data_IF_856418467745
#
_entry.id   IF_856418467745
#
_cell.length_a   1.000
_cell.length_b   1.000
_cell.length_c   1.000
_cell.angle_alpha   90.00
_cell.angle_beta   90.00
_cell.angle_gamma   90.00
#
_symmetry.space_group_name_H-M   'P 1'
#
loop_
_entity.id
_entity.type
_entity.pdbx_description
1 polymer ?
#
# COMPACT_ATOMS: atom_id res chain seq x y z
N UNK A 1 31.12 -6.31 -2.65
CA UNK A 1 30.22 -6.52 -3.83
C UNK A 1 30.54 -7.93 -4.10
N UNK A 2 30.02 -9.05 -4.80
CA UNK A 2 30.12 -10.52 -5.05
C UNK A 2 29.27 -10.17 -6.46
N UNK A 3 29.85 -9.26 -7.31
CA UNK A 3 29.61 -9.14 -8.94
C UNK A 3 28.90 -10.33 -9.68
N UNK A 4 29.28 -11.67 -9.27
CA UNK A 4 28.57 -12.74 -9.90
C UNK A 4 26.95 -12.97 -9.40
N UNK A 5 27.01 -13.15 -8.06
CA UNK A 5 25.41 -13.03 -7.11
C UNK A 5 25.09 -12.37 -7.36
N UNK A 6 25.27 -11.01 -7.82
CA UNK A 6 24.60 -9.86 -8.64
C UNK A 6 23.79 -9.96 -9.99
N UNK A 7 24.29 -10.36 -10.78
CA UNK A 7 24.53 -10.52 -12.30
C UNK A 7 23.48 -12.05 -12.15
N UNK A 8 23.41 -12.63 -10.89
CA UNK A 8 22.64 -14.17 -10.66
C UNK A 8 21.25 -13.83 -9.84
N UNK A 9 21.20 -12.76 -9.49
CA UNK A 9 19.94 -12.59 -8.57
C UNK A 9 18.75 -12.62 -8.93
N UNK A 10 18.76 -11.67 -10.20
CA UNK A 10 17.34 -11.09 -11.04
C UNK A 10 16.40 -10.55 -9.95
N UNK A 11 16.90 -10.11 -9.15
CA UNK A 11 16.05 -9.29 -8.19
C UNK A 11 16.33 -8.10 -7.68
N UNK A 12 15.58 -7.33 -7.29
CA UNK A 12 16.58 -5.45 -6.98
C UNK A 12 17.45 -5.54 -5.73
N UNK A 13 17.96 -4.80 -5.93
CA UNK A 13 19.19 -4.83 -4.89
C UNK A 13 18.88 -3.60 -3.99
N UNK A 14 19.03 -3.91 -2.84
CA UNK A 14 19.29 -2.78 -1.39
C UNK A 14 20.08 -2.23 -0.61
N UNK A 15 20.21 -1.27 -0.54
CA UNK A 15 21.51 -0.96 0.21
C UNK A 15 20.99 -0.25 1.56
N UNK A 16 21.66 -0.59 2.73
CA UNK A 16 21.59 -0.15 3.82
C UNK A 16 23.04 0.31 4.71
N UNK A 17 22.69 1.58 5.39
CA UNK A 17 23.43 2.74 5.90
C UNK A 17 23.18 2.32 7.57
N UNK A 18 24.46 1.76 8.27
CA UNK A 18 23.73 1.21 9.81
C UNK A 18 24.66 2.45 10.49
N UNK A 19 26.21 3.10 10.46
CA UNK A 19 26.87 4.12 10.45
C UNK A 19 27.62 4.94 9.23
N UNK A 20 28.20 5.46 9.73
CA UNK A 20 29.20 6.71 8.30
C UNK A 20 30.02 5.51 8.04
N UNK A 21 30.71 3.97 8.36
CA UNK A 21 31.40 2.94 7.94
C UNK A 21 30.94 1.32 7.80
N UNK A 22 29.42 1.37 8.07
CA UNK A 22 28.82 0.31 7.79
C UNK A 22 27.93 0.29 6.72
N UNK A 23 27.83 -0.29 5.82
CA UNK A 23 26.91 -0.46 4.55
C UNK A 23 26.62 -1.81 4.06
N UNK A 24 25.76 -2.50 4.04
CA UNK A 24 25.13 -3.36 3.73
C UNK A 24 24.65 -3.40 2.09
N UNK A 25 24.93 -4.13 1.53
CA UNK A 25 23.92 -4.31 -0.03
C UNK A 25 23.11 -5.94 -0.15
N UNK A 26 22.02 -5.88 -0.05
CA UNK A 26 21.44 -6.87 -0.34
C UNK A 26 20.03 -7.21 -1.01
N UNK A 27 19.28 -8.88 -1.16
CA UNK A 27 18.32 -8.41 -1.79
C UNK A 27 17.27 -9.43 -0.85
N UNK A 28 15.78 -8.69 -0.89
CA UNK A 28 14.93 -9.74 -0.50
C UNK A 28 14.91 -11.09 -0.89
N UNK A 29 13.96 -11.47 0.23
CA UNK A 29 13.85 -13.28 0.05
C UNK A 29 12.82 -13.55 -1.38
N UNK A 30 12.81 -14.65 -2.19
CA UNK A 30 12.33 -15.16 -2.95
C UNK A 30 10.88 -15.59 -2.24
N UNK A 31 10.33 -15.74 -2.78
CA UNK A 31 8.66 -16.13 -2.23
C UNK A 31 8.72 -17.79 -1.41
N UNK A 32 9.79 -18.17 -2.38
CA UNK A 32 10.30 -19.59 -1.57
C UNK A 32 10.75 -19.77 -0.38
N UNK A 33 11.74 -19.25 -0.42
CA UNK A 33 12.87 -18.89 0.76
C UNK A 33 11.90 -17.86 2.09
N UNK A 34 11.06 -17.27 1.52
CA UNK A 34 9.92 -16.20 2.59
C UNK A 34 8.97 -17.42 2.91
N UNK A 35 8.81 -18.07 2.34
CA UNK A 35 7.30 -19.45 2.62
C UNK A 35 7.86 -20.36 3.64
N UNK A 36 9.87 -20.78 3.79
CA UNK A 36 10.43 -21.73 4.00
C UNK A 36 10.92 -20.56 5.83
N UNK A 37 11.10 -19.48 5.64
CA UNK A 37 11.46 -18.66 6.57
C UNK A 37 10.43 -18.84 7.74
N UNK A 38 9.50 -18.47 7.17
CA UNK A 38 8.25 -17.94 7.97
C UNK A 38 7.51 -19.26 8.82
N UNK A 39 7.51 -20.80 7.47
CA UNK A 39 7.56 -21.96 8.44
C UNK A 39 8.55 -22.12 9.47
N UNK A 40 9.55 -21.94 9.33
CA UNK A 40 10.62 -21.93 10.72
C UNK A 40 10.50 -20.91 11.49
N UNK A 41 9.83 -20.21 11.59
CA UNK A 41 9.61 -19.19 12.30
C UNK A 41 8.31 -19.22 13.00
N UNK A 42 7.42 -20.14 12.61
CA UNK A 42 6.28 -20.63 13.03
C UNK A 42 6.61 -21.91 13.96
N UNK A 43 7.63 -22.47 13.44
CA UNK A 43 7.98 -23.84 14.06
C UNK A 43 9.07 -23.67 15.56
N UNK A 44 8.57 -22.66 16.19
CA UNK A 44 9.47 -22.54 17.38
C UNK A 44 10.83 -22.35 17.62
N UNK A 45 11.30 -22.21 16.47
CA UNK A 45 12.87 -21.91 16.16
C UNK A 45 13.20 -20.33 16.83
N UNK A 46 14.04 -20.69 17.33
CA UNK A 46 14.67 -18.27 17.82
C UNK A 46 14.75 -17.79 16.61
N UNK A 47 14.19 -16.69 16.64
CA UNK A 47 13.72 -15.54 15.61
C UNK A 47 15.10 -15.18 15.00
N UNK A 48 15.96 -14.84 15.99
CA UNK A 48 17.55 -14.15 15.63
C UNK A 48 17.96 -15.15 14.99
N UNK A 49 18.15 -16.31 15.64
CA UNK A 49 18.83 -17.65 14.63
C UNK A 49 18.33 -17.68 13.31
N UNK A 50 17.32 -17.39 13.19
CA UNK A 50 16.14 -16.95 11.43
C UNK A 50 16.67 -16.13 10.97
N UNK A 51 16.55 -14.65 11.50
CA UNK A 51 17.50 -13.88 10.67
C UNK A 51 19.03 -13.53 10.62
N UNK A 52 19.78 -13.77 11.54
CA UNK A 52 21.38 -14.16 11.29
C UNK A 52 21.81 -15.10 9.70
N UNK A 53 20.22 -16.51 8.93
CA UNK A 53 20.62 -16.65 8.40
C UNK A 53 20.15 -16.28 6.80
N UNK A 54 18.83 -15.56 7.44
CA UNK A 54 18.35 -15.07 6.42
C UNK A 54 19.19 -13.48 5.59
N UNK A 55 20.40 -12.91 6.54
CA UNK A 55 21.30 -11.75 6.05
C UNK A 55 22.19 -12.68 5.55
N UNK A 56 23.01 -14.15 5.86
CA UNK A 56 23.50 -14.90 5.45
C UNK A 56 23.21 -15.07 3.95
N UNK A 57 21.87 -15.34 3.59
CA UNK A 57 21.40 -15.89 2.45
C UNK A 57 21.49 -14.57 1.20
N UNK A 58 20.51 -13.46 2.24
CA UNK A 58 20.44 -12.65 0.90
C UNK A 58 21.51 -11.17 0.95
N UNK A 59 22.51 -11.19 1.68
CA UNK A 59 23.70 -10.61 1.67
C UNK A 59 24.78 -10.39 0.69
N UNK A 60 24.96 -9.73 -0.57
CA UNK A 60 25.89 -9.72 -1.21
C UNK A 60 27.19 -10.13 -1.30
N UNK A 61 27.93 -9.92 -0.52
CA UNK A 61 29.05 -10.05 0.26
C UNK A 61 29.16 -11.51 1.25
N UNK A 62 30.18 -11.89 1.01
CA UNK A 62 30.84 -13.48 1.99
C UNK A 62 30.29 -12.85 3.28
N UNK A 63 29.60 -13.20 4.19
CA UNK A 63 29.71 -12.90 5.97
C UNK A 63 30.37 -13.19 6.68
N UNK A 64 31.52 -13.92 5.83
CA UNK A 64 32.75 -14.45 6.78
C UNK A 64 33.89 -13.54 6.93
N UNK A 65 34.02 -12.63 5.27
CA UNK A 65 34.79 -11.14 5.39
C UNK A 65 34.14 -9.99 6.51
N UNK A 66 33.37 -10.12 7.43
CA UNK A 66 32.80 -9.01 8.03
C UNK A 66 33.81 -8.88 8.77
N UNK A 67 33.93 -7.69 9.01
CA UNK A 67 35.09 -7.28 10.56
C UNK A 67 34.32 -7.99 11.89
N UNK A 68 35.23 -8.39 12.48
CA UNK A 68 35.28 -9.50 13.92
C UNK A 68 34.65 -7.54 14.75
N UNK A 69 35.00 -6.44 14.36
CA UNK A 69 34.62 -5.22 15.14
C UNK A 69 33.39 -5.02 14.82
N UNK A 70 32.45 -5.90 13.90
CA UNK A 70 31.44 -5.29 13.77
C UNK A 70 30.11 -5.88 14.96
N UNK A 71 29.85 -4.32 15.60
CA UNK A 71 28.80 -5.16 16.24
C UNK A 71 27.79 -5.95 16.63
N UNK A 72 27.41 -6.69 17.83
CA UNK A 72 26.71 -7.81 17.55
C UNK A 72 25.22 -7.63 17.35
N UNK A 73 24.91 -7.81 16.48
CA UNK A 73 22.83 -7.99 16.31
C UNK A 73 22.95 -7.19 15.60
N UNK A 74 23.84 -6.55 14.43
CA UNK A 74 23.77 -6.16 12.90
C UNK A 74 23.11 -6.56 12.09
N UNK A 75 23.98 -8.35 11.64
CA UNK A 75 23.23 -9.01 11.10
C UNK A 75 22.11 -9.65 11.36
N UNK A 76 21.52 -9.68 12.61
CA UNK A 76 20.22 -9.80 12.91
C UNK A 76 19.47 -9.13 12.55
N UNK A 77 19.55 -7.82 12.85
CA UNK A 77 18.70 -6.72 12.36
C UNK A 77 18.57 -6.45 11.57
N UNK A 78 19.31 -6.42 10.50
CA UNK A 78 19.41 -6.40 8.89
C UNK A 78 18.54 -7.86 8.45
N UNK A 79 18.66 -8.92 8.60
CA UNK A 79 18.00 -10.20 8.28
C UNK A 79 16.55 -9.86 9.00
N UNK A 80 16.10 -9.48 10.32
CA UNK A 80 14.89 -9.03 10.59
C UNK A 80 14.08 -7.85 9.24
N UNK A 81 14.83 -7.07 9.08
CA UNK A 81 14.86 -6.02 7.69
C UNK A 81 13.91 -6.51 7.11
N UNK A 82 15.14 -7.47 6.13
CA UNK A 82 14.92 -8.17 4.93
C UNK A 82 13.74 -8.94 4.95
N UNK A 83 13.59 -9.76 6.42
CA UNK A 83 12.06 -10.43 6.45
C UNK A 83 11.10 -9.82 6.39
N UNK A 84 10.79 -8.98 6.85
CA UNK A 84 9.55 -7.80 6.98
C UNK A 84 9.61 -7.50 5.67
N UNK A 85 10.64 -6.81 5.37
CA UNK A 85 10.34 -6.45 3.30
C UNK A 85 9.94 -7.15 2.57
N UNK A 86 9.96 -8.50 2.83
CA UNK A 86 10.42 -9.39 2.00
C UNK A 86 8.55 -10.31 2.29
N UNK A 87 7.82 -9.70 3.14
CA UNK A 87 6.59 -9.92 3.29
C UNK A 87 6.20 -10.32 4.60
N UNK A 88 7.25 -10.38 5.69
CA UNK A 88 7.10 -10.80 7.38
C UNK A 88 6.24 -10.10 8.21
N UNK A 89 5.46 -8.84 7.58
CA UNK A 89 4.41 -8.43 8.06
C UNK A 89 2.97 -9.33 6.72
N UNK A 90 2.80 -10.35 7.20
CA UNK A 90 1.67 -11.27 6.55
C UNK A 90 0.88 -10.71 5.33
N UNK A 91 1.37 -11.41 4.14
CA UNK A 91 0.50 -10.79 3.48
C UNK A 91 -0.77 -11.40 2.77
N UNK A 92 -1.49 -11.72 3.87
CA UNK A 92 -3.06 -11.63 3.99
C UNK A 92 -3.40 -10.81 4.91
N UNK A 93 -2.89 -10.53 6.11
CA UNK A 93 -2.99 -9.17 6.90
C UNK A 93 -2.82 -7.52 6.14
N UNK A 94 -1.64 -7.96 5.21
CA UNK A 94 -1.13 -6.22 4.17
C UNK A 94 -2.10 -6.22 3.28
N UNK A 95 -2.64 -7.43 2.99
CA UNK A 95 -4.02 -7.17 1.27
C UNK A 95 -5.21 -6.74 1.89
N UNK A 96 -5.55 -6.95 3.73
CA UNK A 96 -6.74 -6.81 4.33
C UNK A 96 -6.73 -5.47 4.51
N UNK A 97 -5.45 -5.22 5.10
CA UNK A 97 -5.00 -3.58 5.81
C UNK A 97 -5.27 -2.66 4.46
N UNK A 98 -5.00 -3.07 3.22
CA UNK A 98 -4.64 -2.44 1.99
C UNK A 98 -6.40 -2.19 1.76
N UNK A 99 -6.87 -2.92 1.97
CA UNK A 99 -8.56 -3.47 1.51
C UNK A 99 -9.42 -1.94 2.46
N UNK A 100 -8.90 -2.95 3.60
CA UNK A 100 -9.24 -1.69 5.26
C UNK A 100 -8.85 0.03 4.53
N UNK A 101 -8.43 0.06 4.57
CA UNK A 101 -7.47 1.51 3.58
C UNK A 101 -8.09 2.03 2.74
N UNK A 102 -8.63 1.24 1.58
CA UNK A 102 -9.24 1.40 0.45
C UNK A 102 -10.51 1.61 0.75
N UNK A 103 -10.94 1.01 1.46
CA UNK A 103 -12.56 0.91 2.33
C UNK A 103 -12.81 2.69 3.38
N UNK A 104 -11.74 2.92 3.90
CA UNK A 104 -11.49 4.24 4.25
C UNK A 104 -11.37 5.64 3.48
N UNK A 105 -10.51 5.34 2.44
CA UNK A 105 -10.33 6.14 1.27
C UNK A 105 -11.05 6.09 0.26
N UNK A 106 -12.27 6.45 0.04
CA UNK A 106 -12.62 6.11 -1.14
C UNK A 106 -12.17 7.01 -2.69
N UNK A 107 -12.00 6.53 -3.32
CA UNK A 107 -11.33 7.13 -4.93
C UNK A 107 -12.29 8.34 -4.90
N UNK A 108 -13.70 8.07 -5.38
CA UNK A 108 -14.70 9.17 -5.44
C UNK A 108 -15.35 10.04 -4.53
N UNK A 109 -14.31 10.24 -3.39
CA UNK A 109 -14.43 11.04 -2.00
C UNK A 109 -14.48 12.59 -2.91
N UNK A 110 -15.17 13.42 -2.37
CA UNK A 110 -14.35 15.03 -2.05
C UNK A 110 -13.46 15.00 -1.16
N UNK A 111 -13.49 14.18 -0.55
CA UNK A 111 -11.71 14.67 0.69
C UNK A 111 -10.39 14.05 -0.67
N UNK A 112 -10.62 12.95 -1.37
CA UNK A 112 -9.47 12.54 -2.02
C UNK A 112 -8.82 13.28 -3.15
N UNK A 113 -10.31 13.84 -4.19
CA UNK A 113 -10.63 15.12 -4.70
C UNK A 113 -9.81 16.35 -4.45
N UNK A 114 -9.94 16.41 -3.03
CA UNK A 114 -8.86 17.82 -3.07
C UNK A 114 -8.08 17.10 -2.61
N UNK A 115 -7.39 16.31 -1.79
CA UNK A 115 -5.96 15.81 -1.48
C UNK A 115 -5.24 15.81 -3.24
N UNK A 116 -5.56 15.39 -4.21
CA UNK A 116 -5.35 15.14 -5.17
C UNK A 116 -5.26 16.88 -6.39
N UNK A 117 -5.89 17.13 -5.85
CA UNK A 117 -5.87 18.90 -6.18
C UNK A 117 -4.52 19.73 -5.83
N UNK A 118 -4.28 19.47 -4.34
CA UNK A 118 -3.33 20.05 -4.00
C UNK A 118 -2.08 19.49 -3.77
N UNK A 119 -1.94 17.68 -4.10
CA UNK A 119 -0.44 17.54 -4.66
C UNK A 119 -0.29 17.67 -5.75
N UNK A 120 -0.94 18.56 -6.82
CA UNK A 120 -1.00 18.40 -7.82
C UNK A 120 -0.32 19.74 -8.23
N UNK A 121 -1.11 20.71 -7.02
CA UNK A 121 0.03 22.39 -6.99
C UNK A 121 0.63 22.54 -6.48
N UNK A 122 1.25 21.92 -5.45
CA UNK A 122 2.06 21.82 -4.53
C UNK A 122 3.32 21.35 -4.34
N UNK A 123 4.29 20.72 -5.24
CA UNK A 123 5.99 19.72 -4.70
C UNK A 123 5.97 19.49 -3.78
N UNK A 124 5.50 20.69 -2.81
CA UNK A 124 5.98 21.26 -1.33
C UNK A 124 5.58 20.11 -0.25
N UNK A 125 4.71 20.16 -0.77
CA UNK A 125 3.58 19.35 0.59
C UNK A 125 3.59 18.00 0.40
N UNK A 126 3.60 17.35 1.42
CA UNK A 126 3.87 15.45 1.74
C UNK A 126 3.04 15.05 2.51
N UNK A 127 2.23 14.18 2.08
CA UNK A 127 0.76 13.78 2.58
C UNK A 127 1.01 13.49 4.32
N UNK A 128 2.21 13.62 4.91
CA UNK A 128 1.93 13.63 6.26
C UNK A 128 1.68 15.21 6.69
N UNK A 129 1.78 16.15 6.11
CA UNK A 129 1.41 17.80 6.12
C UNK A 129 -0.20 17.52 5.95
N UNK A 130 -0.25 16.93 5.27
CA UNK A 130 -2.31 17.34 4.82
C UNK A 130 -2.93 16.23 5.98
N UNK A 131 -2.11 15.24 6.66
CA UNK A 131 -3.02 14.21 7.73
C UNK A 131 -2.77 15.19 9.14
N UNK A 132 -2.16 15.77 9.50
CA UNK A 132 -1.60 16.93 10.55
C UNK A 132 -2.38 18.34 10.30
N UNK A 133 -3.34 18.80 9.02
CA UNK A 133 -3.52 20.31 8.90
C UNK A 133 -5.25 20.03 9.66
N UNK A 134 -5.18 20.86 10.26
CA UNK A 134 -6.32 21.70 10.57
C UNK A 134 -7.30 21.95 9.35
N UNK A 135 -8.67 21.11 9.13
CA UNK A 135 -9.98 21.73 8.33
C UNK A 135 -10.00 22.73 7.50
N UNK A 136 -9.21 24.08 8.70
CA UNK A 136 -9.69 25.78 7.87
C UNK A 136 -8.48 25.70 7.12
N UNK A 137 -7.17 25.41 7.49
CA UNK A 137 -6.47 25.13 6.44
C UNK A 137 -6.09 24.06 5.73
N UNK A 138 -6.57 23.16 5.41
CA UNK A 138 -7.08 21.95 3.86
C UNK A 138 -7.98 22.98 3.51
N UNK A 139 -8.80 23.76 3.89
CA UNK A 139 -9.69 23.86 2.56
C UNK A 139 -9.18 25.54 2.20
N UNK A 140 -8.43 25.86 2.92
CA UNK A 140 -7.70 27.24 2.83
C UNK A 140 -6.85 26.84 1.52
N UNK A 141 -6.01 25.59 1.75
CA UNK A 141 -4.56 25.20 0.70
C UNK A 141 -5.23 24.88 -0.39
N UNK A 142 -6.97 24.06 -0.43
CA UNK A 142 -7.46 23.14 -1.08
C UNK A 142 -7.73 24.24 -2.72
N UNK A 143 -8.27 25.52 -1.96
CA UNK A 143 -9.00 26.57 -2.80
C UNK A 143 -7.62 27.32 -3.51
N UNK A 144 -6.01 27.78 -3.13
CA UNK A 144 -4.97 28.16 -3.18
C UNK A 144 -4.52 26.94 -4.64
N UNK A 145 -5.09 26.07 -4.20
CA UNK A 145 -4.11 24.96 -5.09
C UNK A 145 -5.50 25.13 -6.56
N UNK A 146 -6.70 25.07 -6.73
CA UNK A 146 -7.59 24.98 -7.12
C UNK A 146 -7.38 26.37 -8.27
N UNK A 147 -7.44 27.44 -7.89
CA UNK A 147 -6.79 29.17 -8.40
C UNK A 147 -5.49 28.79 -9.21
N UNK A 148 -4.38 27.61 -8.64
CA UNK A 148 -3.16 28.24 -9.14
C UNK A 148 -3.55 26.77 -10.40
N UNK A 149 -4.34 25.46 -10.33
CA UNK A 149 -4.73 25.19 -11.50
C UNK A 149 -5.55 25.58 -12.46
N UNK A 150 -6.34 26.32 -12.55
CA UNK A 150 -7.58 26.87 -13.22
C UNK A 150 -6.66 28.27 -14.04
N UNK A 151 -5.39 28.55 -13.56
CA UNK A 151 -4.44 29.67 -14.28
C UNK A 151 -3.44 28.73 -15.11
N UNK A 152 -2.99 27.88 -14.51
CA UNK A 152 -1.90 26.78 -15.01
C UNK A 152 -2.37 26.05 -16.53
N UNK A 153 -3.37 25.53 -15.95
CA UNK A 153 -4.19 24.55 -17.06
C UNK A 153 -5.82 25.09 -17.53
N UNK A 154 -5.93 25.00 -18.54
CA UNK A 154 -7.16 25.60 -19.16
C UNK A 154 -8.36 24.78 -18.94
N UNK A 155 -7.48 23.01 -19.23
CA UNK A 155 -8.88 22.22 -19.11
C UNK A 155 -9.12 21.81 -17.62
N UNK A 156 -8.37 22.55 -16.81
CA UNK A 156 -8.82 21.94 -15.29
C UNK A 156 -10.49 23.07 -15.07
N UNK A 157 -11.10 22.12 -14.43
CA UNK A 157 -12.59 21.85 -14.01
C UNK A 157 -12.59 22.44 -12.74
N UNK A 158 -13.10 23.38 -11.91
CA UNK A 158 -13.47 23.50 -10.58
C UNK A 158 -13.99 22.59 -10.00
N UNK A 159 -14.04 22.28 -8.54
CA UNK A 159 -15.32 21.59 -7.68
C UNK A 159 -16.54 22.29 -7.80
N UNK A 160 -17.66 21.37 -8.23
CA UNK A 160 -18.80 22.12 -8.77
C UNK A 160 -19.93 21.61 -7.47
N UNK A 161 -19.86 22.98 -6.51
CA UNK A 161 -20.51 22.29 -5.04
C UNK A 161 -21.87 22.23 -5.38
N UNK A 162 -22.64 23.03 -6.13
CA UNK A 162 -23.84 22.80 -6.41
C UNK A 162 -24.26 21.37 -7.00
N UNK A 163 -23.39 20.74 -7.77
CA UNK A 163 -23.81 19.44 -8.12
C UNK A 163 -23.65 18.77 -6.86
N UNK A 164 -22.50 19.05 -5.85
CA UNK A 164 -22.53 18.12 -4.92
C UNK A 164 -23.58 18.33 -3.73
N UNK A 165 -24.17 19.44 -4.01
CA UNK A 165 -25.02 19.83 -2.58
C UNK A 165 -26.46 19.39 -3.28
N UNK A 166 -26.49 19.24 -4.33
CA UNK A 166 -28.05 18.50 -4.91
C UNK A 166 -27.88 17.63 -5.07
N UNK A 167 -26.71 16.07 -4.71
CA UNK A 167 -27.04 14.69 -4.85
C UNK A 167 -26.69 14.59 -3.23
N UNK A 168 -26.02 15.61 -2.69
CA UNK A 168 -26.32 14.88 -0.85
C UNK A 168 -27.78 15.39 -0.26
N UNK A 169 -28.34 16.17 -0.95
CA UNK A 169 -29.46 16.50 -0.52
C UNK A 169 -30.84 16.04 -1.66
N UNK A 170 -30.58 15.08 -2.56
CA UNK A 170 -31.49 14.57 -3.52
C UNK A 170 -32.24 15.45 -3.95
N UNK A 171 -32.13 16.29 -4.29
CA UNK A 171 -32.63 17.84 -5.12
C UNK A 171 -32.89 17.44 -6.44
N UNK A 172 -33.86 16.89 -7.16
CA UNK A 172 -33.77 16.58 -8.44
C UNK A 172 -34.22 18.01 -9.01
N UNK A 173 -33.04 17.85 -10.13
CA UNK A 173 -33.52 19.67 -10.97
C UNK A 173 -34.71 19.42 -11.78
N UNK A 174 -35.74 20.14 -12.12
CA UNK A 174 -36.84 19.91 -13.19
C UNK A 174 -35.91 20.21 -14.46
N UNK A 175 -36.29 19.11 -14.58
CA UNK A 175 -35.55 18.99 -16.91
C UNK A 175 -36.27 20.34 -17.37
N UNK A 176 -34.99 21.12 -17.80
CA UNK A 176 -35.49 21.98 -18.89
C UNK A 176 -35.07 21.15 -20.16
N UNK A 177 -36.31 21.28 -21.27
CA UNK A 177 -36.27 20.41 -22.28
C UNK A 177 -35.17 20.97 -23.37
N UNK A 178 -33.95 20.05 -23.37
CA UNK A 178 -32.95 20.49 -25.12
C UNK A 178 -32.55 21.77 -25.91
N UNK A 179 -31.75 22.07 -25.56
CA UNK A 179 -30.56 22.01 -26.43
C UNK A 179 -29.00 21.43 -26.69
N UNK A 180 -29.41 20.68 -28.00
CA UNK A 180 -28.10 20.19 -28.80
C UNK A 180 -27.05 21.05 -29.36
N UNK A 181 -26.11 20.31 -29.06
CA UNK A 181 -24.44 20.73 -29.29
C UNK A 181 -23.66 19.57 -29.06
N UNK A 182 -23.05 18.99 -30.43
CA UNK A 182 -22.49 18.01 -30.30
C UNK A 182 -21.11 18.41 -30.10
N UNK A 183 -20.51 18.00 -28.92
CA UNK A 183 -19.17 17.88 -29.14
C UNK A 183 -18.26 17.06 -27.58
N UNK A 184 -18.59 15.74 -27.96
CA UNK A 184 -17.42 15.01 -27.55
C UNK A 184 -16.04 14.93 -26.66
N UNK A 185 -16.29 13.76 -26.38
CA UNK A 185 -14.41 13.23 -25.76
C UNK A 185 -15.11 13.63 -23.78
N UNK A 186 -14.40 12.35 -22.76
CA UNK A 186 -14.99 12.29 -21.23
C UNK A 186 -16.25 11.82 -20.89
N UNK A 187 -16.55 10.73 -21.38
CA UNK A 187 -17.30 9.41 -20.53
C UNK A 187 -16.87 8.21 -21.14
N UNK A 188 -16.16 8.05 -21.97
CA UNK A 188 -15.57 6.71 -22.54
C UNK A 188 -14.05 6.22 -21.56
N UNK A 189 -13.24 7.25 -21.26
CA UNK A 189 -11.91 7.15 -20.83
C UNK A 189 -11.72 5.96 -19.92
N UNK A 190 -12.74 6.38 -18.57
CA UNK A 190 -12.50 5.91 -17.18
C UNK A 190 -13.37 4.48 -17.73
N UNK A 191 -14.72 3.70 -18.83
CA UNK A 191 -15.07 3.17 -18.48
C UNK A 191 -14.10 1.87 -19.66
N UNK A 192 -13.86 2.65 -20.81
CA UNK A 192 -12.92 1.75 -21.90
C UNK A 192 -11.58 1.49 -20.88
N UNK A 193 -11.05 1.92 -20.33
CA UNK A 193 -10.18 1.44 -19.21
C UNK A 193 -9.99 0.34 -18.11
N UNK A 194 -11.59 0.33 -17.70
CA UNK A 194 -12.56 -0.54 -17.14
C UNK A 194 -12.71 -1.98 -17.87
N UNK A 195 -12.85 -1.36 -19.29
CA UNK A 195 -12.92 -2.87 -20.38
C UNK A 195 -11.91 -2.98 -20.58
N UNK A 196 -10.85 -2.34 -21.37
CA UNK A 196 -9.39 -2.60 -21.76
C UNK A 196 -8.50 -3.52 -20.44
N UNK A 197 -8.65 -3.34 -19.07
CA UNK A 197 -7.57 -3.85 -17.82
C UNK A 197 -9.19 -4.73 -17.57
N UNK A 198 -8.96 -5.91 -17.71
CA UNK A 198 -10.37 -6.76 -16.69
C UNK A 198 -10.39 -7.02 -15.70
N UNK A 199 -10.49 -5.56 -15.16
CA UNK A 199 -11.11 -5.10 -13.77
C UNK A 199 -12.65 -5.86 -13.07
N UNK A 200 -13.40 -6.17 -13.97
CA UNK A 200 -14.74 -6.52 -13.49
C UNK A 200 -14.43 -8.05 -13.10
N UNK A 201 -13.52 -9.00 -13.04
CA UNK A 201 -13.06 -10.17 -12.53
C UNK A 201 -12.42 -10.03 -11.08
N UNK A 202 -11.77 -8.21 -10.96
CA UNK A 202 -11.10 -8.53 -10.08
C UNK A 202 -12.13 -7.37 -8.41
N UNK A 203 -12.79 -6.89 -9.14
CA UNK A 203 -13.46 -6.42 -7.97
C UNK A 203 -14.54 -7.12 -7.52
N UNK A 204 -15.16 -8.25 -8.31
CA UNK A 204 -16.23 -9.77 -7.78
C UNK A 204 -15.29 -10.58 -7.17
N UNK A 205 -13.97 -11.04 -8.01
CA UNK A 205 -13.11 -11.88 -6.89
C UNK A 205 -12.77 -11.09 -5.37
N UNK A 206 -12.57 -10.16 -5.53
CA UNK A 206 -12.40 -9.16 -4.46
C UNK A 206 -13.04 -9.43 -3.19
N UNK A 207 -14.38 -8.86 -3.88
CA UNK A 207 -16.01 -9.04 -2.95
C UNK A 207 -15.64 -11.11 -2.76
N UNK A 208 -15.63 -11.65 -3.35
CA UNK A 208 -16.36 -12.70 -2.95
C UNK A 208 -15.03 -13.55 -1.99
N UNK A 209 -13.53 -12.73 -2.23
CA UNK A 209 -12.63 -13.40 -1.60
C UNK A 209 -12.99 -12.88 0.05
N UNK A 210 -13.42 -11.60 0.20
CA UNK A 210 -13.24 -11.01 1.23
C UNK A 210 -14.41 -11.41 2.43
N UNK A 211 -15.59 -12.06 1.71
CA UNK A 211 -16.75 -12.63 2.29
C UNK A 211 -16.58 -14.30 2.41
N UNK A 212 -15.49 -14.35 2.02
CA UNK A 212 -15.11 -16.23 1.53
C UNK A 212 -14.31 -16.47 3.34
N UNK A 213 -12.75 -15.37 3.40
CA UNK A 213 -11.79 -15.26 4.17
C UNK A 213 -12.50 -14.52 5.28
N UNK A 214 -13.18 -13.77 5.26
CA UNK A 214 -14.26 -13.34 7.01
C UNK A 214 -14.62 -14.77 7.25
N UNK A 215 -15.16 -15.34 6.29
CA UNK A 215 -16.29 -16.70 6.81
C UNK A 215 -15.19 -18.26 7.51
N UNK A 216 -14.01 -17.63 6.70
CA UNK A 216 -12.89 -19.17 7.08
C UNK A 216 -12.31 -18.79 8.50
N UNK A 217 -12.19 -17.33 8.83
CA UNK A 217 -11.45 -16.78 9.96
C UNK A 217 -12.53 -16.77 11.25
N UNK A 218 -13.68 -16.46 10.43
CA UNK A 218 -15.03 -16.68 11.81
C UNK A 218 -15.07 -18.47 12.17
N UNK A 219 -15.08 -19.13 11.34
CA UNK A 219 -15.22 -20.55 11.35
C UNK A 219 -13.86 -21.29 12.49
N UNK A 220 -12.79 -20.78 12.05
CA UNK A 220 -11.98 -21.16 12.56
C UNK A 220 -11.33 -20.27 14.16
N UNK A 221 -11.99 -19.26 14.51
CA UNK A 221 -12.34 -19.06 15.92
C UNK A 221 -12.83 -19.34 16.69
N UNK A 222 -14.11 -19.29 15.96
CA UNK A 222 -15.62 -20.72 16.53
C UNK A 222 -14.40 -21.82 16.80
N UNK A 223 -13.97 -23.11 15.82
CA UNK A 223 -13.35 -24.06 16.50
C UNK A 223 -12.66 -24.28 17.39
N UNK A 224 -11.41 -23.35 17.28
CA UNK A 224 -11.09 -22.58 18.44
C UNK A 224 -11.63 -21.96 19.67
N UNK A 225 -12.55 -21.65 19.73
CA UNK A 225 -13.32 -21.06 20.77
C UNK A 225 -14.32 -22.79 21.59
N UNK A 226 -14.58 -23.27 20.50
CA UNK A 226 -15.94 -24.43 21.24
C UNK A 226 -14.08 -25.73 21.68
N UNK A 227 -13.29 -25.82 21.05
CA UNK A 227 -12.28 -26.57 21.44
C UNK A 227 -11.50 -26.03 23.58
N UNK A 228 -11.37 -25.03 23.23
CA UNK A 228 -11.25 -24.43 24.46
C UNK A 228 -12.74 -24.55 25.55
N UNK A 229 -14.08 -24.57 25.05
CA UNK A 229 -15.06 -24.76 26.27
C UNK A 229 -15.33 -26.41 26.62
N UNK A 230 -14.54 -27.01 25.58
CA UNK A 230 -14.32 -28.74 25.94
C UNK A 230 -13.86 -29.28 26.96
N UNK A 231 -12.65 -28.32 26.93
CA UNK A 231 -11.13 -28.48 27.90
C UNK A 231 -11.85 -28.07 29.20
N UNK A 232 -13.01 -27.71 29.49
CA UNK A 232 -13.27 -26.64 30.96
C UNK A 232 -14.48 -27.76 31.64
N UNK A 233 -14.46 -29.18 31.34
CA UNK A 233 -15.89 -29.62 32.07
C UNK A 233 -14.84 -31.00 31.94
#
# INVERSE_FOLDING_TARGET
MDLKKVLESDCDLYSIILDDYCTFEFRLLKIKEFNLFNKLLNGNIPAFILYEEIFNICYLSDAKYLSNTLPAGYAITTGQMIYTLSGGNTGEDFLISIAKEREANPLNSIYEHMRCTIFSSFHSITPVMIENMTEKQFIKNFVAAENLLSKSRPEFKRLDLEKIYKEIYNIEEPKKPNETVKDNIYINDAVSLEKELGYWDVKDAEQRFLKEEVARMNKEKLSKSDLQSLDRR
#
